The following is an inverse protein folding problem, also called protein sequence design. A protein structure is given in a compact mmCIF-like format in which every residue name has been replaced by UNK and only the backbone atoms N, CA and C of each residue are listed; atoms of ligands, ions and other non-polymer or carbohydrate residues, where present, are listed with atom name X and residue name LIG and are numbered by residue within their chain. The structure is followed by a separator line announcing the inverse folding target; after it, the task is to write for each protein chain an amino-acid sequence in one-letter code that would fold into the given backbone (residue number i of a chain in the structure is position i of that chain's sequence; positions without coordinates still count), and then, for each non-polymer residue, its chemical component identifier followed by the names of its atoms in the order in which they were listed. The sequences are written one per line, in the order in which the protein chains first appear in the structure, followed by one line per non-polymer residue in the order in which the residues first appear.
data_IF_287987625543
#
_entry.id   IF_287987625543
#
_cell.length_a   1.000
_cell.length_b   1.000
_cell.length_c   1.000
_cell.angle_alpha   90.00
_cell.angle_beta   90.00
_cell.angle_gamma   90.00
#
_symmetry.space_group_name_H-M   'P 1'
#
loop_
_entity.id
_entity.type
_entity.pdbx_description
1 polymer ?
#
# COMPACT_ATOMS: atom_id res chain seq x y z
N UNK A 1 44.98 37.58 37.89
CA UNK A 1 45.51 36.77 37.31
C UNK A 1 45.85 35.51 38.56
N UNK A 2 44.97 34.77 38.96
CA UNK A 2 43.97 33.53 38.44
C UNK A 2 43.28 32.90 39.81
N UNK A 3 41.89 32.70 39.82
CA UNK A 3 40.71 32.02 38.75
C UNK A 3 41.03 30.88 39.84
N UNK A 4 39.95 30.85 40.91
CA UNK A 4 39.70 29.72 41.80
C UNK A 4 38.10 29.39 42.12
N UNK A 5 37.11 29.21 40.96
CA UNK A 5 35.67 29.18 41.63
C UNK A 5 35.18 27.54 42.30
N UNK A 6 35.47 27.35 43.52
CA UNK A 6 34.72 26.44 44.10
C UNK A 6 32.89 25.87 43.62
N UNK A 7 32.94 25.13 42.65
CA UNK A 7 32.33 24.62 42.00
C UNK A 7 31.95 23.30 42.89
N UNK A 8 30.69 22.97 43.29
CA UNK A 8 30.10 21.51 43.87
C UNK A 8 28.65 21.69 43.90
N UNK A 9 27.69 21.06 42.75
CA UNK A 9 26.65 21.12 42.52
C UNK A 9 26.51 19.55 43.26
N UNK A 10 25.18 19.76 43.46
CA UNK A 10 23.82 18.94 43.41
C UNK A 10 24.04 17.49 43.07
N UNK A 11 24.03 16.57 44.14
CA UNK A 11 23.48 15.18 44.22
C UNK A 11 23.03 14.36 43.20
N UNK A 12 23.46 13.43 42.34
CA UNK A 12 22.74 13.06 41.16
C UNK A 12 21.40 12.64 41.07
N UNK A 13 21.26 13.29 40.10
CA UNK A 13 19.48 12.98 39.52
C UNK A 13 19.89 11.21 39.58
N UNK A 14 18.59 10.66 39.74
CA UNK A 14 18.43 9.28 39.63
C UNK A 14 18.30 8.80 38.23
N UNK A 15 19.33 7.92 37.38
CA UNK A 15 19.06 7.50 36.60
C UNK A 15 17.85 6.63 36.01
N UNK A 16 16.71 7.11 35.40
CA UNK A 16 15.29 6.52 35.31
C UNK A 16 15.51 4.57 34.94
N UNK A 17 15.20 3.54 36.03
CA UNK A 17 15.93 2.39 35.93
C UNK A 17 14.63 1.60 34.87
N UNK A 18 13.89 2.06 33.92
CA UNK A 18 13.42 1.84 33.17
C UNK A 18 14.23 2.15 31.75
N UNK A 19 14.27 1.57 31.06
CA UNK A 19 15.04 1.51 29.15
C UNK A 19 13.82 2.60 28.78
N UNK A 20 14.97 3.57 27.96
CA UNK A 20 13.93 4.84 27.41
C UNK A 20 13.16 3.69 26.70
N UNK A 21 11.75 4.39 26.39
CA UNK A 21 11.12 3.74 25.84
C UNK A 21 11.25 2.45 24.66
N UNK A 22 11.55 1.78 24.64
CA UNK A 22 11.90 0.77 22.93
C UNK A 22 10.37 1.26 22.46
N UNK A 23 10.68 1.49 21.15
CA UNK A 23 9.27 1.42 20.38
C UNK A 23 9.07 0.04 20.53
N UNK A 24 7.74 -0.05 20.75
CA UNK A 24 7.17 -1.05 20.66
C UNK A 24 6.72 -1.52 19.12
N UNK A 25 7.01 -2.61 18.66
CA UNK A 25 7.23 -3.15 17.19
C UNK A 25 5.65 -3.09 17.13
N UNK A 26 5.02 -1.83 15.80
CA UNK A 26 4.20 -1.93 15.51
C UNK A 26 3.51 -3.52 14.64
N UNK A 27 2.67 -4.20 15.19
CA UNK A 27 2.38 -5.11 14.49
C UNK A 27 1.00 -4.93 12.88
N UNK A 28 1.00 -5.45 12.47
CA UNK A 28 -0.18 -5.49 11.08
C UNK A 28 -1.73 -5.48 11.49
N UNK A 29 -2.21 -5.88 12.60
CA UNK A 29 -3.03 -5.66 13.47
C UNK A 29 -3.41 -4.48 13.99
N UNK A 30 -2.40 -4.05 15.07
CA UNK A 30 -2.53 -2.89 15.22
C UNK A 30 -2.38 -1.70 14.15
N UNK A 31 -1.40 -1.74 13.35
CA UNK A 31 -2.18 -0.53 12.22
C UNK A 31 -3.43 -0.53 11.20
N UNK A 32 -4.08 -2.24 11.20
CA UNK A 32 -4.97 -2.13 10.80
C UNK A 32 -6.15 -1.64 11.88
N UNK A 33 -6.02 -1.77 13.01
CA UNK A 33 -7.11 -1.87 13.54
C UNK A 33 -7.46 -0.24 13.74
N UNK A 34 -5.95 0.65 14.00
CA UNK A 34 -6.31 2.13 13.96
C UNK A 34 -6.72 2.90 12.72
N UNK A 35 -6.67 2.22 11.63
CA UNK A 35 -7.28 2.40 10.31
C UNK A 35 -9.11 1.48 10.38
N UNK A 36 -9.23 0.80 10.92
CA UNK A 36 -10.39 0.93 11.35
C UNK A 36 -11.75 1.57 12.60
N UNK A 37 -10.60 2.27 13.05
CA UNK A 37 -11.07 3.57 14.09
C UNK A 37 -11.30 4.69 13.41
N UNK A 38 -10.24 4.95 12.21
CA UNK A 38 -10.23 6.27 11.64
C UNK A 38 -11.90 5.89 10.62
N UNK A 39 -11.69 5.07 9.89
CA UNK A 39 -12.92 4.21 9.82
C UNK A 39 -14.74 4.85 10.09
N UNK A 40 -14.26 4.54 11.54
CA UNK A 40 -15.38 4.49 12.14
C UNK A 40 -15.68 6.65 12.66
N UNK A 41 -14.63 6.86 13.04
CA UNK A 41 -14.88 8.27 13.35
C UNK A 41 -15.37 9.07 11.92
N UNK A 42 -14.94 9.03 10.75
CA UNK A 42 -15.40 9.65 9.62
C UNK A 42 -16.99 8.92 9.54
N UNK A 43 -17.56 7.79 9.86
CA UNK A 43 -18.85 7.04 9.39
C UNK A 43 -19.23 6.10 8.78
N UNK A 44 -17.79 5.68 7.92
CA UNK A 44 -17.84 4.88 7.06
C UNK A 44 -18.26 3.51 7.28
N UNK A 45 -18.90 3.42 6.42
CA UNK A 45 -20.05 1.66 6.44
C UNK A 45 -18.99 0.16 6.36
N UNK A 46 -19.07 -0.04 7.64
CA UNK A 46 -17.99 -1.35 7.82
C UNK A 46 -18.83 -2.58 7.57
N UNK A 47 -18.76 -3.76 6.88
CA UNK A 47 -19.47 -5.22 7.19
C UNK A 47 -18.66 -5.77 8.12
N UNK A 48 -19.39 -6.97 8.82
CA UNK A 48 -18.53 -8.28 9.31
C UNK A 48 -16.73 -8.40 8.87
N UNK A 49 -16.23 -8.79 9.35
CA UNK A 49 -14.53 -9.00 8.91
C UNK A 49 -14.83 -10.44 8.19
N UNK A 50 -14.18 -10.49 7.04
CA UNK A 50 -14.05 -11.76 6.69
C UNK A 50 -13.59 -12.98 7.09
N UNK A 51 -13.99 -14.00 7.22
CA UNK A 51 -13.45 -15.26 7.92
C UNK A 51 -12.41 -16.07 7.38
N UNK A 52 -11.29 -16.69 8.10
CA UNK A 52 -10.08 -17.33 7.43
C UNK A 52 -10.20 -17.98 6.12
N UNK A 53 -11.76 -18.57 6.40
CA UNK A 53 -12.21 -19.30 4.64
C UNK A 53 -12.41 -18.83 4.07
N UNK A 54 -12.91 -17.14 4.14
CA UNK A 54 -13.48 -16.30 3.07
C UNK A 54 -12.48 -16.09 2.11
N UNK A 55 -11.47 -15.41 3.03
CA UNK A 55 -9.39 -14.75 2.65
C UNK A 55 -9.18 -15.80 1.74
N UNK A 56 -9.18 -17.19 2.44
CA UNK A 56 -8.37 -18.18 1.68
C UNK A 56 -9.20 -18.52 0.15
N UNK A 57 -10.38 -18.37 0.18
CA UNK A 57 -10.83 -18.50 -0.82
C UNK A 57 -10.56 -17.79 -1.70
N UNK A 58 -10.51 -16.09 -1.73
CA UNK A 58 -10.16 -15.36 -2.51
C UNK A 58 -8.77 -15.72 -3.22
N UNK A 59 -8.12 -15.42 -2.15
CA UNK A 59 -6.54 -15.91 -2.32
C UNK A 59 -6.09 -17.30 -3.16
N UNK A 60 -6.78 -18.39 -2.87
CA UNK A 60 -7.11 -19.68 -3.73
C UNK A 60 -7.45 -19.38 -5.58
N UNK A 61 -8.83 -18.50 -5.52
CA UNK A 61 -9.42 -18.31 -6.62
C UNK A 61 -8.62 -17.02 -7.33
N UNK A 62 -7.70 -16.31 -6.89
CA UNK A 62 -7.09 -15.61 -7.74
C UNK A 62 -5.53 -15.72 -7.73
N UNK A 63 -4.94 -17.26 -7.25
CA UNK A 63 -3.30 -17.07 -7.35
C UNK A 63 -2.31 -16.50 -5.80
N UNK A 64 -2.98 -15.39 -5.12
CA UNK A 64 -2.00 -14.91 -4.64
C UNK A 64 -2.42 -14.65 -3.07
N UNK A 65 -1.74 -14.61 -2.16
CA UNK A 65 -1.81 -14.00 -0.79
C UNK A 65 -1.90 -12.73 -0.54
N UNK A 66 -3.23 -12.34 0.28
CA UNK A 66 -2.82 -10.90 0.67
C UNK A 66 -2.18 -10.58 1.59
N UNK A 67 -1.65 -9.01 1.44
CA UNK A 67 -0.55 -8.68 2.46
C UNK A 67 -0.85 -8.89 3.79
N UNK A 68 -0.21 -8.84 5.15
CA UNK A 68 -0.66 -9.13 6.35
C UNK A 68 -1.60 -8.57 6.89
N UNK A 69 -0.89 -6.74 6.68
CA UNK A 69 -1.80 -5.82 7.25
C UNK A 69 -3.19 -5.81 6.44
N UNK A 70 -3.18 -6.25 5.24
CA UNK A 70 -4.50 -6.59 4.75
C UNK A 70 -5.66 -7.42 4.95
N UNK A 71 -4.84 -8.88 5.45
CA UNK A 71 -5.57 -9.63 5.75
C UNK A 71 -5.94 -9.29 7.19
N UNK A 72 -5.19 -8.29 8.03
CA UNK A 72 -5.56 -8.10 9.46
C UNK A 72 -7.20 -6.99 8.68
N UNK A 73 -6.69 -6.10 8.26
CA UNK A 73 -7.60 -5.21 7.63
C UNK A 73 -9.28 -5.83 7.49
N UNK A 74 -9.02 -6.82 6.39
CA UNK A 74 -9.84 -7.61 6.02
C UNK A 74 -10.46 -8.88 7.21
N UNK A 75 -9.85 -8.79 8.39
CA UNK A 75 -10.52 -9.75 9.35
C UNK A 75 -11.21 -9.00 10.64
N UNK A 76 -11.04 -7.33 10.52
CA UNK A 76 -11.58 -6.66 11.58
C UNK A 76 -13.03 -6.16 10.92
N UNK A 77 -12.88 -5.98 9.61
CA UNK A 77 -14.17 -4.99 9.17
C UNK A 77 -13.90 -5.53 7.50
N UNK A 78 -14.83 -5.14 6.84
CA UNK A 78 -14.93 -4.78 5.38
C UNK A 78 -15.53 -3.65 4.99
N UNK A 79 -14.96 -2.69 4.22
CA UNK A 79 -15.67 -0.79 4.21
C UNK A 79 -16.29 -1.99 2.95
N UNK A 80 -17.74 -0.91 3.19
CA UNK A 80 -18.52 -1.16 2.03
C UNK A 80 -18.90 0.27 1.03
N UNK A 81 -18.36 0.12 -0.29
CA UNK A 81 -18.91 1.22 -0.85
C UNK A 81 -18.53 0.88 -2.56
N UNK A 82 -19.11 1.65 -2.99
CA UNK A 82 -18.64 1.83 -4.68
C UNK A 82 -17.09 1.28 -5.18
N UNK A 83 -16.09 2.05 -4.49
CA UNK A 83 -14.32 2.42 -4.83
C UNK A 83 -14.13 0.88 -3.85
N UNK A 84 -15.05 0.24 -2.81
CA UNK A 84 -14.86 -0.74 -2.08
C UNK A 84 -14.64 -2.22 -3.06
N UNK A 85 -13.46 -3.12 -2.88
CA UNK A 85 -13.53 -4.22 -3.19
C UNK A 85 -14.24 -5.07 -2.80
N UNK A 86 -15.26 -5.59 -3.32
CA UNK A 86 -16.35 -6.65 -2.88
C UNK A 86 -16.44 -8.26 -2.76
N UNK A 87 -15.76 -8.64 -1.93
CA UNK A 87 -15.02 -10.04 -1.52
C UNK A 87 -16.03 -10.57 -1.57
N UNK A 88 -17.37 -10.19 -1.40
CA UNK A 88 -18.39 -11.43 -1.24
C UNK A 88 -19.42 -11.42 -2.20
N UNK A 89 -18.91 -10.73 -3.30
CA UNK A 89 -20.11 -10.59 -4.52
C UNK A 89 -19.94 -12.32 -4.89
N UNK A 90 -21.57 -12.25 -5.33
CA UNK A 90 -21.72 -13.86 -5.74
C UNK A 90 -20.96 -13.82 -7.07
N UNK A 91 -20.53 -12.75 -7.98
CA UNK A 91 -19.74 -12.99 -9.02
C UNK A 91 -18.79 -12.15 -8.53
N UNK A 92 -16.71 -12.69 -9.02
CA UNK A 92 -16.22 -12.11 -8.25
C UNK A 92 -15.70 -11.03 -9.85
N UNK A 93 -16.65 -10.81 -10.51
CA UNK A 93 -15.72 -10.63 -12.58
C UNK A 93 -15.27 -8.99 -11.65
N UNK A 94 -15.70 -8.00 -11.06
CA UNK A 94 -15.23 -6.98 -10.89
C UNK A 94 -14.20 -6.68 -10.15
N UNK A 95 -13.87 -7.62 -8.91
CA UNK A 95 -12.65 -8.18 -8.37
C UNK A 95 -11.92 -8.32 -9.41
N UNK A 96 -11.91 -9.34 -10.11
CA UNK A 96 -11.10 -9.71 -10.68
C UNK A 96 -10.30 -9.05 -12.10
N UNK A 97 -11.56 -7.71 -12.63
CA UNK A 97 -10.99 -6.63 -13.34
C UNK A 97 -10.16 -6.13 -12.69
N UNK A 98 -10.47 -5.25 -11.64
CA UNK A 98 -9.47 -4.81 -10.64
C UNK A 98 -7.89 -5.53 -10.04
N UNK A 99 -7.62 -7.19 -9.85
CA UNK A 99 -6.96 -7.55 -9.87
C UNK A 99 -5.97 -7.54 -11.44
N UNK A 100 -6.48 -7.52 -12.47
CA UNK A 100 -5.62 -7.59 -13.64
C UNK A 100 -5.15 -5.98 -14.15
N UNK A 101 -6.17 -5.11 -13.43
CA UNK A 101 -5.46 -3.62 -14.37
C UNK A 101 -4.50 -3.12 -14.13
N UNK A 102 -3.49 -3.30 -12.69
CA UNK A 102 -2.04 -2.69 -12.93
C UNK A 102 -1.51 -3.26 -13.90
N UNK A 103 -1.71 -4.56 -14.41
CA UNK A 103 -0.78 -5.61 -15.35
C UNK A 103 -1.26 -5.06 -16.63
N UNK A 104 -2.90 -5.20 -17.43
CA UNK A 104 -3.32 -4.64 -18.35
C UNK A 104 -3.10 -3.10 -18.60
N UNK A 105 -2.57 -2.06 -17.48
CA UNK A 105 -2.35 -0.99 -17.71
C UNK A 105 -0.82 -0.53 -18.54
N UNK A 106 -0.28 -1.84 -17.54
CA UNK A 106 1.26 -1.86 -18.43
C UNK A 106 1.29 -1.99 -19.85
N UNK A 107 1.19 -3.61 -19.97
CA UNK A 107 0.64 -3.80 -21.45
C UNK A 107 0.46 -2.57 -21.92
N UNK A 108 -0.96 -1.99 -22.02
CA UNK A 108 -1.10 -1.04 -22.65
C UNK A 108 -0.32 0.08 -22.96
N UNK A 109 0.74 0.36 -22.07
CA UNK A 109 1.40 1.69 -22.15
C UNK A 109 2.71 1.01 -23.41
N UNK A 110 2.78 -0.55 -23.14
CA UNK A 110 3.76 -1.02 -23.78
C UNK A 110 3.78 -1.02 -25.72
N UNK A 111 1.66 -1.52 -25.78
CA UNK A 111 1.79 -1.75 -27.36
C UNK A 111 1.39 0.03 -27.64
N UNK A 112 0.77 0.90 -26.84
CA UNK A 112 0.35 2.09 -27.26
C UNK A 112 1.58 3.18 -27.02
N UNK A 113 2.28 2.92 -26.53
CA UNK A 113 3.34 4.16 -26.08
C UNK A 113 4.99 3.56 -26.31
N UNK A 114 5.73 4.09 -26.03
CA UNK A 114 6.77 3.69 -25.39
C UNK A 114 7.80 2.81 -24.31
N UNK A 115 6.49 2.87 -23.27
CA UNK A 115 7.07 1.89 -22.36
C UNK A 115 7.86 0.25 -22.68
N UNK A 116 8.99 0.82 -22.54
CA UNK A 116 9.95 -0.58 -22.10
C UNK A 116 10.92 -1.15 -21.53
N UNK A 117 11.20 -1.23 -19.69
CA UNK A 117 12.05 -1.58 -19.37
C UNK A 117 13.31 -2.11 -19.74
N UNK A 118 14.52 -1.16 -19.30
CA UNK A 118 15.69 -1.94 -20.20
C UNK A 118 16.10 -3.73 -19.80
N UNK A 119 15.70 -3.25 -18.31
CA UNK A 119 15.62 -4.71 -18.01
C UNK A 119 15.15 -6.08 -18.54
N UNK A 120 14.01 -6.16 -19.52
CA UNK A 120 13.45 -6.38 -20.37
C UNK A 120 14.32 -6.97 -21.60
N UNK A 121 15.22 -6.45 -22.03
CA UNK A 121 16.09 -6.74 -22.86
C UNK A 121 15.70 -6.08 -23.56
N UNK A 122 16.03 -6.51 -24.72
CA UNK A 122 15.36 -5.35 -26.64
C UNK A 122 14.02 -5.76 -26.87
N UNK A 123 13.82 -4.31 -27.36
CA UNK A 123 11.90 -4.10 -27.59
C UNK A 123 12.27 -5.05 -28.68
N UNK A 124 11.49 -6.26 -28.80
CA UNK A 124 10.85 -6.81 -29.93
C UNK A 124 9.92 -6.27 -31.00
N UNK A 125 9.74 -6.58 -31.81
CA UNK A 125 8.70 -6.32 -33.03
C UNK A 125 7.77 -6.56 -32.00
N UNK A 126 6.27 -5.68 -32.87
CA UNK A 126 4.96 -5.50 -32.16
C UNK A 126 4.30 -6.54 -32.19
N UNK A 127 3.51 -7.37 -32.94
CA UNK A 127 3.70 -8.92 -32.54
C UNK A 127 3.27 -10.10 -31.26
N UNK A 128 4.61 -9.28 -30.92
CA UNK A 128 5.73 -10.53 -29.47
C UNK A 128 5.71 -9.63 -28.30
N UNK A 129 5.45 -8.23 -28.59
CA UNK A 129 5.48 -7.31 -27.44
C UNK A 129 4.61 -7.35 -26.07
N UNK A 130 3.13 -7.49 -27.06
CA UNK A 130 2.55 -7.98 -25.65
C UNK A 130 2.51 -9.40 -24.88
N UNK A 131 3.10 -10.47 -25.58
CA UNK A 131 3.50 -11.74 -24.70
C UNK A 131 4.53 -11.54 -24.29
N UNK A 132 6.04 -11.05 -24.51
CA UNK A 132 6.99 -10.51 -23.21
C UNK A 132 6.47 -9.95 -21.88
N UNK A 133 5.78 -8.87 -22.55
CA UNK A 133 5.20 -7.85 -21.31
C UNK A 133 4.78 -8.63 -20.21
N UNK A 134 3.70 -9.40 -20.41
CA UNK A 134 2.72 -10.25 -19.61
C UNK A 134 3.88 -11.04 -19.21
N UNK A 135 4.95 -11.76 -19.53
CA UNK A 135 5.75 -12.81 -19.38
C UNK A 135 6.48 -12.54 -18.38
N UNK A 136 6.46 -11.35 -18.55
CA UNK A 136 7.96 -10.29 -17.33
C UNK A 136 7.06 -9.58 -16.27
N UNK A 137 5.77 -9.36 -16.33
CA UNK A 137 4.65 -9.01 -15.31
C UNK A 137 4.49 -10.05 -14.88
N UNK A 138 4.54 -11.36 -15.27
CA UNK A 138 4.16 -12.28 -14.08
C UNK A 138 5.15 -12.98 -13.08
N UNK A 139 5.86 -12.65 -13.33
CA UNK A 139 6.84 -12.49 -12.28
C UNK A 139 7.26 -11.53 -11.54
N UNK A 140 6.46 -10.55 -11.29
CA UNK A 140 6.47 -9.14 -10.55
C UNK A 140 4.95 -9.53 -9.44
N UNK A 141 5.10 -9.02 -8.49
CA UNK A 141 3.96 -9.06 -6.92
C UNK A 141 2.79 -8.59 -7.73
N UNK A 142 1.99 -9.44 -7.45
CA UNK A 142 0.33 -8.82 -8.06
C UNK A 142 0.22 -8.30 -7.18
N UNK A 143 -0.62 -6.63 -7.53
CA UNK A 143 -1.00 -5.92 -6.87
C UNK A 143 -2.83 -6.06 -6.31
N UNK A 144 -2.84 -6.12 -5.15
CA UNK A 144 -4.39 -6.44 -4.63
C UNK A 144 -5.28 -5.48 -4.41
N UNK A 145 -6.12 -5.43 -4.80
CA UNK A 145 -7.12 -4.14 -5.12
C UNK A 145 -7.61 -3.75 -3.26
N UNK A 146 -7.74 -2.23 -3.19
CA UNK A 146 -7.89 -1.75 -1.59
C UNK A 146 -9.17 -1.19 -1.71
N UNK A 147 -8.91 -0.02 -2.75
CA UNK A 147 -9.75 1.28 -2.89
C UNK A 147 -9.42 1.84 -4.26
N UNK A 148 -10.41 1.37 -4.84
CA UNK A 148 -10.73 2.50 -6.46
C UNK A 148 -9.17 1.81 -7.10
N UNK A 149 -8.61 2.67 -7.47
CA UNK A 149 -7.05 2.07 -8.48
C UNK A 149 -5.92 2.60 -6.83
N UNK A 150 -6.70 1.83 -5.65
CA UNK A 150 -5.19 1.65 -4.96
C UNK A 150 -4.79 0.25 -4.43
N UNK A 151 -3.62 -0.06 -3.98
CA UNK A 151 -3.22 -1.35 -4.20
C UNK A 151 -2.23 -1.78 -2.98
N UNK A 152 -2.56 -3.06 -2.50
CA UNK A 152 -1.44 -3.64 -2.02
C UNK A 152 -0.57 -4.75 -2.19
N UNK A 153 0.50 -4.69 -2.49
CA UNK A 153 1.77 -5.83 -2.89
C UNK A 153 1.04 -7.32 -2.22
N UNK A 154 1.00 -8.56 -2.87
CA UNK A 154 0.43 -9.21 -2.69
C UNK A 154 1.74 -9.86 -1.89
N UNK A 155 1.30 -11.04 -0.33
CA UNK A 155 2.70 -11.44 0.08
C UNK A 155 3.37 -10.49 1.03
N UNK A 156 3.25 -9.50 1.01
CA UNK A 156 3.81 -8.22 1.71
C UNK A 156 4.01 -8.77 3.13
N UNK A 157 4.91 -9.11 3.96
CA UNK A 157 5.18 -8.93 5.41
C UNK A 157 5.08 -8.24 6.50
N UNK A 158 5.98 -7.26 5.61
CA UNK A 158 5.70 -6.10 6.39
C UNK A 158 4.05 -5.29 7.09
N UNK A 159 3.72 -4.58 8.25
CA UNK A 159 2.83 -4.59 8.82
C UNK A 159 2.40 -2.84 7.98
N UNK A 160 3.66 -2.00 7.52
CA UNK A 160 3.95 -0.64 6.68
C UNK A 160 4.34 -1.39 5.39
N UNK A 161 3.23 -2.24 4.99
CA UNK A 161 3.61 -2.50 3.01
C UNK A 161 3.05 -1.34 2.56
N UNK A 162 3.77 -0.86 1.10
CA UNK A 162 2.97 -0.20 0.57
C UNK A 162 1.38 0.07 0.15
N UNK A 163 0.46 0.94 0.05
CA UNK A 163 -0.34 1.12 -0.83
C UNK A 163 0.14 2.34 -1.90
N UNK A 164 -0.19 1.63 -2.94
CA UNK A 164 0.13 2.12 -4.23
C UNK A 164 -1.13 2.42 -5.13
N UNK A 165 -1.08 3.97 -5.40
CA UNK A 165 -2.29 4.47 -6.64
C UNK A 165 -1.06 3.93 -7.75
N UNK A 166 -2.21 3.09 -8.65
CA UNK A 166 -1.43 2.60 -10.24
C UNK A 166 -2.72 2.92 -11.07
N UNK A 167 -2.39 3.80 -12.26
CA UNK A 167 -2.73 3.89 -13.13
C UNK A 167 -1.44 3.74 -14.49
N UNK A 168 -2.11 2.93 -15.64
CA UNK A 168 -1.17 2.15 -16.02
C UNK A 168 0.01 2.51 -16.00
N UNK A 169 1.19 3.17 -16.23
CA UNK A 169 2.61 3.46 -15.68
C UNK A 169 2.92 4.80 -14.73
N UNK A 170 1.81 4.99 -14.85
CA UNK A 170 1.66 5.89 -13.26
C UNK A 170 1.46 5.00 -12.20
N UNK A 171 2.78 4.95 -11.37
CA UNK A 171 2.64 4.59 -9.79
C UNK A 171 3.27 5.23 -8.71
N UNK A 172 2.22 5.53 -8.16
CA UNK A 172 2.76 6.95 -6.98
C UNK A 172 2.60 5.94 -5.45
N UNK A 173 3.40 6.00 -4.54
CA UNK A 173 3.73 5.55 -3.27
C UNK A 173 2.85 6.52 -2.36
N UNK A 174 1.38 6.08 -1.76
CA UNK A 174 0.78 6.88 -1.12
C UNK A 174 0.86 7.00 0.11
N UNK A 175 1.58 5.84 0.88
CA UNK A 175 1.27 5.40 2.32
C UNK A 175 1.58 4.27 2.87
N UNK A 176 1.71 3.73 3.94
CA UNK A 176 1.01 2.57 4.40
C UNK A 176 -1.00 2.90 4.40
N UNK A 177 -1.22 1.33 4.95
CA UNK A 177 -2.34 1.45 4.54
C UNK A 177 -3.28 2.62 6.29
N UNK A 178 -2.68 2.20 7.07
CA UNK A 178 -3.17 3.83 8.01
C UNK A 178 -2.95 5.11 7.60
N UNK A 179 -2.02 5.28 7.05
CA UNK A 179 -1.75 6.86 6.42
C UNK A 179 -2.92 6.98 5.42
N UNK A 180 -2.85 6.26 4.52
CA UNK A 180 -3.96 6.42 3.15
C UNK A 180 -4.70 6.52 3.88
N UNK A 181 -5.51 5.41 4.63
CA UNK A 181 -7.25 5.56 5.77
C UNK A 181 -7.08 6.70 6.08
N UNK A 182 -6.17 7.23 6.87
CA UNK A 182 -6.40 8.63 7.43
C UNK A 182 -6.20 9.72 6.21
N UNK A 183 -5.76 9.81 5.66
CA UNK A 183 -6.05 10.94 4.42
C UNK A 183 -7.15 10.73 3.55
N UNK A 184 -8.03 9.76 3.46
CA UNK A 184 -9.18 9.42 3.44
C UNK A 184 -10.64 9.88 3.81
N UNK A 185 -10.34 9.68 5.32
CA UNK A 185 -11.22 10.03 6.52
C UNK A 185 -11.09 11.89 7.13
N UNK A 186 -9.57 11.69 6.73
CA UNK A 186 -9.40 13.45 7.80
C UNK A 186 -9.93 14.67 6.33
N UNK A 187 -10.77 15.42 7.14
CA UNK A 187 -10.71 17.10 6.74
C UNK A 187 -9.47 17.81 6.97
N UNK A 188 -8.30 17.34 7.49
CA UNK A 188 -7.23 17.88 7.76
C UNK A 188 -6.38 17.29 6.96
N UNK A 189 -5.12 18.40 6.12
CA UNK A 189 -3.86 17.66 5.38
C UNK A 189 -3.18 17.73 6.07
N UNK A 190 -3.09 16.24 6.63
CA UNK A 190 -2.48 15.63 7.78
C UNK A 190 -0.72 15.41 6.43
N UNK A 191 -0.03 16.15 7.11
CA UNK A 191 1.51 16.73 7.26
C UNK A 191 1.97 15.14 7.02
N UNK A 192 2.48 14.12 6.22
CA UNK A 192 2.44 13.11 5.96
C UNK A 192 4.26 12.78 6.54
N UNK A 193 4.38 11.95 7.31
CA UNK A 193 5.58 11.80 7.73
C UNK A 193 5.41 11.17 7.14
N UNK A 194 6.85 11.16 6.38
CA UNK A 194 7.59 10.85 5.30
C UNK A 194 7.99 9.37 5.62
N UNK A 195 7.33 8.22 6.59
CA UNK A 195 7.93 7.12 6.64
C UNK A 195 8.26 6.30 5.07
N UNK A 196 9.82 5.52 5.37
CA UNK A 196 10.88 5.14 4.36
C UNK A 196 9.91 3.44 4.35
N UNK A 197 9.45 3.39 2.91
CA UNK A 197 7.99 2.13 3.08
C UNK A 197 9.13 1.13 2.05
N UNK A 198 9.34 -0.44 2.60
CA UNK A 198 9.35 -1.42 1.41
C UNK A 198 9.16 -1.07 0.17
N UNK A 199 10.06 -1.23 -0.71
CA UNK A 199 9.86 -1.61 -2.22
C UNK A 199 9.22 -2.52 -2.80
N UNK A 200 8.19 -2.12 -3.54
CA UNK A 200 8.23 -3.50 -4.56
C UNK A 200 8.35 -3.46 -5.54
N UNK A 201 9.26 -4.45 -5.85
CA UNK A 201 9.93 -4.79 -6.83
C UNK A 201 9.07 -4.75 -8.40
N UNK A 202 9.59 -4.17 -9.37
CA UNK A 202 8.81 -3.51 -10.58
C UNK A 202 8.35 -2.50 -10.06
N UNK A 203 7.17 -2.37 -9.33
CA UNK A 203 6.45 -0.64 -9.10
C UNK A 203 6.83 0.03 -8.42
N UNK A 204 7.74 0.14 -7.48
CA UNK A 204 8.75 1.21 -6.86
C UNK A 204 9.11 1.50 -8.20
N UNK A 205 9.85 0.86 -8.84
CA UNK A 205 10.49 1.19 -10.17
C UNK A 205 10.22 2.10 -11.09
N UNK A 206 9.11 1.66 -11.48
CA UNK A 206 7.82 2.68 -12.25
C UNK A 206 7.63 4.01 -11.86
N UNK A 207 7.47 3.98 -10.44
CA UNK A 207 7.18 5.11 -9.49
C UNK A 207 8.27 6.44 -9.86
N UNK A 208 9.32 5.60 -10.13
CA UNK A 208 10.82 6.51 -9.70
C UNK A 208 10.86 7.28 -11.08
N UNK A 209 10.56 6.78 -12.07
CA UNK A 209 11.00 6.98 -13.74
C UNK A 209 9.68 7.80 -13.94
N UNK A 210 8.44 7.50 -14.01
CA UNK A 210 7.58 8.44 -14.35
C UNK A 210 7.35 9.48 -12.84
N UNK A 211 7.51 10.38 -12.28
CA UNK A 211 7.05 11.68 -12.27
C UNK A 211 5.63 12.11 -12.31
N UNK A 212 4.51 11.41 -11.25
CA UNK A 212 3.53 12.09 -11.79
C UNK A 212 3.03 13.45 -12.09
N UNK A 213 3.35 13.24 -13.55
CA UNK A 213 2.86 14.71 -13.94
C UNK A 213 1.41 14.89 -14.27
N UNK A 214 0.81 15.17 -13.23
CA UNK A 214 -0.78 15.25 -12.75
C UNK A 214 -0.85 15.59 -11.60
N UNK A 215 -0.57 16.78 -10.77
CA UNK A 215 -1.28 16.49 -9.49
C UNK A 215 -2.55 18.07 -9.78
N UNK A 216 -3.43 17.32 -10.24
CA UNK A 216 -4.92 17.85 -9.87
C UNK A 216 -5.95 17.24 -10.34
N UNK A 217 -6.07 16.57 -8.76
CA UNK A 217 -7.32 16.10 -8.21
C UNK A 217 -7.19 14.70 -7.38
N UNK A 218 -8.12 15.16 -6.15
CA UNK A 218 -7.89 14.86 -4.54
C UNK A 218 -7.89 13.21 -4.77
N UNK A 219 -7.25 12.62 -3.56
CA UNK A 219 -7.15 11.02 -2.92
C UNK A 219 -8.59 10.55 -3.39
N UNK A 220 -8.99 11.18 -3.66
CA UNK A 220 -10.74 10.50 -3.74
C UNK A 220 -11.15 10.60 -4.93
N UNK A 221 -10.75 10.98 -6.15
CA UNK A 221 -11.43 11.46 -7.39
C UNK A 221 -11.55 9.83 -8.59
N UNK A 222 -12.64 9.56 -9.02
CA UNK A 222 -12.84 8.18 -9.07
C UNK A 222 -11.80 7.88 -10.18
#
# INVERSE_FOLDING_TARGET
MTGGAGRRAAAGRGANPWPAAEDIPTTAWDVAEEAHTMLGYAGERVARGLSVQERERVERRFGFRFATVHRAFLAIGVPIGPMWPNWRARSLTAVAVAVAAPVDGVVADVLEHDFWPARWGPRPDDDAREAVARAELARVPVLVPFYGRQYLPAGARSPHAPVLGVYRTEVIELGDLRSVVDAATSSVDASRVRRRLPRVRFWSDVADVVPASAQGRGILAP
#
